data_IF_101257052423
#
_entry.id   IF_101257052423
#
_cell.length_a   1.000
_cell.length_b   1.000
_cell.length_c   1.000
_cell.angle_alpha   90.00
_cell.angle_beta   90.00
_cell.angle_gamma   90.00
#
_symmetry.space_group_name_H-M   'P 1'
#
loop_
_entity.id
_entity.type
_entity.pdbx_description
1 polymer ?
#
# COMPACT_ATOMS: atom_id res chain seq x y z
N UNK A 1 1.63 -18.36 24.95
CA UNK A 1 1.66 -17.20 25.33
C UNK A 1 3.60 -17.12 25.34
N UNK A 2 3.65 -17.94 26.76
CA UNK A 2 4.67 -18.03 27.66
C UNK A 2 6.01 -18.29 26.00
N UNK A 3 5.68 -19.53 25.76
CA UNK A 3 6.71 -19.92 23.91
C UNK A 3 7.05 -18.63 23.66
N UNK A 4 5.65 -17.75 22.91
CA UNK A 4 5.89 -16.48 22.20
C UNK A 4 6.97 -15.43 22.95
N UNK A 5 6.49 -15.41 24.02
CA UNK A 5 7.30 -13.80 24.92
C UNK A 5 8.82 -15.07 25.37
N UNK A 6 8.60 -15.70 25.33
CA UNK A 6 10.70 -16.33 25.58
C UNK A 6 10.94 -15.74 24.28
N UNK A 7 10.46 -16.43 22.83
CA UNK A 7 11.18 -15.55 21.67
C UNK A 7 11.84 -14.14 22.08
N UNK A 8 10.66 -13.48 22.24
CA UNK A 8 11.51 -11.65 22.42
C UNK A 8 11.71 -11.11 23.99
N UNK A 9 12.31 -12.35 24.56
CA UNK A 9 12.08 -12.26 26.33
C UNK A 9 13.87 -11.13 26.22
N UNK A 10 14.31 -10.77 25.43
CA UNK A 10 15.63 -9.88 24.76
C UNK A 10 14.87 -8.73 24.29
N UNK A 11 13.85 -8.50 24.16
CA UNK A 11 13.37 -7.18 24.50
C UNK A 11 12.17 -6.44 25.49
N UNK A 12 12.25 -7.49 26.48
CA UNK A 12 11.66 -6.74 27.86
C UNK A 12 12.51 -5.88 28.41
N UNK A 13 11.72 -4.69 28.84
CA UNK A 13 12.28 -3.63 29.23
C UNK A 13 11.81 -4.25 30.80
N UNK A 14 12.13 -3.20 32.21
CA UNK A 14 11.39 -3.38 33.11
C UNK A 14 10.79 -2.20 33.67
N UNK A 15 9.05 -2.19 34.18
CA UNK A 15 8.46 -1.07 34.35
C UNK A 15 8.84 0.05 35.08
N UNK A 16 10.01 -0.48 35.95
CA UNK A 16 10.66 0.50 36.66
C UNK A 16 11.77 1.44 36.01
N UNK A 17 12.02 0.94 34.84
CA UNK A 17 13.03 1.54 33.97
C UNK A 17 12.49 2.44 33.25
N UNK A 18 11.26 2.10 32.56
CA UNK A 18 9.63 3.27 31.91
C UNK A 18 9.43 4.23 32.83
N UNK A 19 9.09 3.87 34.10
CA UNK A 19 8.45 5.06 35.07
C UNK A 19 9.32 6.16 35.03
N UNK A 20 10.93 5.89 35.41
CA UNK A 20 12.02 6.78 35.86
C UNK A 20 11.92 7.43 34.03
N UNK A 21 12.13 6.70 32.85
CA UNK A 21 12.39 7.21 31.45
C UNK A 21 11.57 8.48 31.17
N UNK A 22 10.02 8.02 31.82
CA UNK A 22 8.75 9.10 31.79
C UNK A 22 8.41 10.05 32.41
N UNK A 23 8.76 9.85 33.86
CA UNK A 23 8.86 10.78 34.86
C UNK A 23 7.18 10.40 35.33
N UNK A 24 7.04 9.02 35.59
CA UNK A 24 5.78 8.09 35.48
C UNK A 24 4.79 8.38 35.04
N UNK A 25 4.86 8.72 33.86
CA UNK A 25 3.89 8.73 32.52
C UNK A 25 3.64 10.22 32.85
N UNK A 26 3.98 11.01 33.23
CA UNK A 26 3.30 12.69 33.52
C UNK A 26 3.45 13.14 32.03
N UNK A 27 2.08 14.04 31.95
CA UNK A 27 1.22 14.64 31.15
C UNK A 27 2.10 15.57 30.57
N UNK A 28 2.36 16.37 31.21
CA UNK A 28 3.98 17.05 29.81
C UNK A 28 4.78 16.08 29.16
N UNK A 29 4.40 14.73 29.18
CA UNK A 29 5.68 13.94 28.22
C UNK A 29 4.41 13.17 27.35
N UNK A 30 3.23 13.84 26.94
CA UNK A 30 2.45 13.16 25.59
C UNK A 30 2.81 13.83 24.62
N UNK A 31 2.73 12.96 23.99
CA UNK A 31 3.26 13.40 22.40
C UNK A 31 1.90 12.86 21.44
N UNK A 32 1.22 11.98 21.94
CA UNK A 32 0.07 10.85 21.15
C UNK A 32 -1.36 10.87 21.85
N UNK A 33 -2.52 11.20 21.52
CA UNK A 33 -3.38 10.05 22.30
C UNK A 33 -4.24 9.79 21.75
N UNK A 34 -5.06 8.18 21.54
CA UNK A 34 -5.70 7.90 20.24
C UNK A 34 -6.34 6.10 21.05
N UNK A 35 -7.22 5.93 20.71
CA UNK A 35 -8.01 4.69 20.65
C UNK A 35 -7.14 3.72 21.25
N UNK A 36 -6.07 3.51 21.47
CA UNK A 36 -5.25 2.51 21.92
C UNK A 36 -4.19 2.99 22.90
N UNK A 37 -4.65 4.52 23.29
CA UNK A 37 -3.66 4.35 24.72
C UNK A 37 -3.12 5.99 24.58
N UNK A 38 -2.21 6.23 25.45
CA UNK A 38 -1.41 7.61 25.19
C UNK A 38 0.25 7.06 25.01
N UNK A 39 0.78 7.84 23.97
CA UNK A 39 2.37 7.72 23.88
C UNK A 39 2.75 9.28 24.65
N UNK A 40 3.79 8.63 25.48
CA UNK A 40 4.49 9.22 26.02
C UNK A 40 5.97 9.05 25.28
N UNK A 41 7.09 10.43 25.66
CA UNK A 41 8.42 11.01 25.26
C UNK A 41 8.77 10.59 26.81
N UNK A 42 10.10 9.95 26.00
CA UNK A 42 11.54 10.12 27.73
C UNK A 42 12.34 9.23 27.03
N UNK A 43 13.88 9.56 28.05
CA UNK A 43 14.81 8.87 27.71
C UNK A 43 15.58 7.68 28.10
N UNK A 44 15.36 6.83 27.87
CA UNK A 44 16.06 5.16 27.96
C UNK A 44 17.16 5.28 28.13
N UNK A 45 17.68 4.31 29.15
CA UNK A 45 19.02 4.03 28.89
C UNK A 45 19.09 2.89 28.47
N UNK A 46 20.35 2.40 27.78
CA UNK A 46 20.53 1.57 27.50
C UNK A 46 22.11 1.13 27.15
N UNK A 47 23.02 -0.21 26.79
CA UNK A 47 24.52 -0.20 26.92
C UNK A 47 25.00 0.33 26.13
N UNK A 48 24.59 0.99 24.84
CA UNK A 48 25.00 2.06 24.13
C UNK A 48 24.75 3.84 24.62
N UNK A 49 24.30 3.71 25.91
CA UNK A 49 24.29 5.08 25.92
C UNK A 49 22.45 5.23 26.51
N UNK A 50 22.34 6.69 25.89
CA UNK A 50 21.08 7.08 26.40
C UNK A 50 19.99 7.71 24.93
N UNK A 51 18.83 7.27 24.81
CA UNK A 51 18.57 7.79 23.47
C UNK A 51 16.90 8.26 24.06
N UNK A 52 16.13 9.38 23.10
CA UNK A 52 14.83 9.40 23.42
C UNK A 52 14.08 8.44 22.80
N UNK A 53 13.32 8.07 23.26
CA UNK A 53 12.28 7.22 22.88
C UNK A 53 10.81 7.49 23.07
N UNK A 54 9.66 6.60 22.59
CA UNK A 54 8.20 6.82 22.27
C UNK A 54 7.49 5.48 23.07
N UNK A 55 7.38 5.97 24.29
CA UNK A 55 6.24 4.85 25.11
C UNK A 55 4.84 4.66 24.93
N UNK A 56 4.10 3.62 23.99
CA UNK A 56 2.86 3.73 23.69
C UNK A 56 2.38 3.17 24.93
N UNK A 57 1.51 3.50 25.70
CA UNK A 57 0.92 2.77 27.12
C UNK A 57 -0.18 2.49 26.25
N UNK A 58 -0.65 1.21 26.60
CA UNK A 58 -1.94 0.80 26.06
C UNK A 58 -3.01 0.73 26.89
N UNK A 59 -4.27 1.39 26.31
CA UNK A 59 -5.62 1.31 27.52
C UNK A 59 -5.77 -0.34 27.98
N UNK A 60 -6.23 -0.69 28.62
CA UNK A 60 -6.96 -1.49 29.12
C UNK A 60 -8.21 -1.43 29.16
N UNK A 61 -9.05 -0.71 29.58
CA UNK A 61 -10.34 -0.11 29.54
C UNK A 61 -11.41 -1.12 28.81
N UNK A 62 -11.44 -1.32 28.06
CA UNK A 62 -12.13 -2.26 27.11
C UNK A 62 -11.81 -3.57 26.98
N UNK A 63 -10.94 -4.30 27.49
CA UNK A 63 -10.64 -5.99 27.08
C UNK A 63 -10.16 -6.09 25.95
N UNK A 64 -9.81 -5.30 24.82
CA UNK A 64 -9.17 -4.95 24.06
C UNK A 64 -8.06 -4.67 23.22
N UNK A 65 -6.94 -5.24 22.66
CA UNK A 65 -5.38 -4.94 22.60
C UNK A 65 -4.28 -5.48 23.04
N UNK A 66 -4.71 -6.68 23.73
CA UNK A 66 -3.66 -7.75 23.94
C UNK A 66 -2.96 -8.48 23.03
N UNK A 67 -4.38 -9.01 21.69
CA UNK A 67 -3.66 -9.31 20.66
C UNK A 67 -3.13 -8.51 19.53
N UNK A 68 -3.05 -7.00 19.75
CA UNK A 68 -2.43 -5.85 19.12
C UNK A 68 -1.49 -5.81 19.42
N UNK A 69 -1.13 -5.76 20.89
CA UNK A 69 0.06 -5.80 21.51
C UNK A 69 1.29 -6.97 21.10
N UNK A 70 0.75 -7.89 21.17
CA UNK A 70 1.44 -9.31 20.96
C UNK A 70 1.92 -9.25 19.18
N UNK A 71 0.98 -9.14 18.51
CA UNK A 71 1.32 -8.94 17.08
C UNK A 71 2.06 -7.78 16.69
N UNK A 72 2.47 -6.53 17.25
CA UNK A 72 2.95 -5.62 17.15
C UNK A 72 4.50 -6.41 17.55
N UNK A 73 4.31 -6.32 18.61
CA UNK A 73 6.00 -7.30 18.63
C UNK A 73 6.31 -8.26 17.96
N UNK A 74 5.21 -9.12 17.31
CA UNK A 74 5.31 -9.73 16.36
C UNK A 74 6.30 -9.18 15.14
N UNK A 75 5.20 -8.41 14.11
CA UNK A 75 5.67 -8.10 13.34
C UNK A 75 6.59 -7.08 13.58
N UNK A 76 7.04 -6.17 14.42
CA UNK A 76 7.88 -5.37 14.10
C UNK A 76 9.35 -5.55 14.55
N UNK A 77 9.41 -6.67 15.45
CA UNK A 77 10.47 -8.05 15.89
C UNK A 77 11.07 -8.58 14.57
N UNK A 78 10.44 -9.04 13.73
CA UNK A 78 10.32 -9.58 12.28
C UNK A 78 10.38 -8.77 11.47
N UNK A 79 10.11 -8.02 11.00
CA UNK A 79 10.16 -6.61 9.98
C UNK A 79 10.99 -5.60 9.81
N UNK A 80 12.02 -5.37 9.27
CA UNK A 80 12.88 -4.54 9.57
C UNK A 80 12.75 -3.50 8.47
N UNK A 81 12.82 -2.40 7.95
CA UNK A 81 13.14 -1.41 7.06
C UNK A 81 13.41 -0.26 7.35
N UNK A 82 14.03 0.80 6.66
CA UNK A 82 14.08 1.95 7.27
C UNK A 82 12.65 2.75 7.10
N UNK A 83 11.82 3.12 6.35
CA UNK A 83 10.50 3.49 6.48
C UNK A 83 9.21 2.38 6.90
N UNK A 84 9.77 1.51 8.01
CA UNK A 84 8.68 1.03 9.11
C UNK A 84 9.14 1.64 10.68
N UNK A 85 8.24 1.96 11.09
CA UNK A 85 8.81 1.90 12.43
C UNK A 85 9.52 0.98 13.55
N UNK A 86 10.74 1.61 14.14
CA UNK A 86 11.32 0.26 14.54
C UNK A 86 10.91 0.58 15.95
N UNK A 87 11.05 -1.21 16.52
CA UNK A 87 10.32 -1.28 18.02
C UNK A 87 11.56 -1.42 18.68
N UNK A 88 12.00 -1.06 19.76
CA UNK A 88 13.26 -1.16 20.97
C UNK A 88 12.66 -2.26 21.75
N UNK A 89 11.65 -2.09 22.43
CA UNK A 89 11.31 -3.08 23.41
C UNK A 89 9.96 -3.08 23.62
N UNK A 90 9.32 -3.73 24.33
CA UNK A 90 8.34 -3.78 25.14
C UNK A 90 8.31 -4.21 26.73
N UNK A 91 7.16 -3.67 27.52
CA UNK A 91 7.01 -4.17 29.12
C UNK A 91 5.81 -4.89 29.22
N UNK A 92 5.85 -5.94 30.00
CA UNK A 92 4.29 -6.49 30.60
C UNK A 92 4.33 -6.72 31.63
N UNK A 93 4.42 -6.30 32.73
CA UNK A 93 4.43 -6.54 33.92
C UNK A 93 3.66 -5.40 34.80
N UNK A 94 3.02 -5.73 35.87
CA UNK A 94 2.21 -5.43 36.90
C UNK A 94 0.56 -5.01 36.01
N UNK A 95 0.44 -5.91 34.96
CA UNK A 95 -0.79 -5.31 34.59
C UNK A 95 -0.39 -4.19 33.39
N UNK A 96 0.44 -3.55 33.42
CA UNK A 96 0.90 -2.43 32.10
C UNK A 96 1.42 -3.32 30.86
N UNK A 97 0.92 -2.81 29.73
CA UNK A 97 1.47 -2.95 28.02
C UNK A 97 1.46 -2.03 27.45
N UNK A 98 3.29 -2.42 27.75
CA UNK A 98 3.87 -0.82 26.85
C UNK A 98 4.72 -1.11 25.70
N UNK A 99 4.62 -0.53 24.49
CA UNK A 99 5.42 -0.60 23.38
C UNK A 99 6.18 0.41 23.37
N UNK A 100 7.64 0.41 23.33
CA UNK A 100 8.82 1.29 22.92
C UNK A 100 9.21 1.09 21.69
N UNK A 101 9.15 2.73 21.17
CA UNK A 101 9.64 2.57 19.84
C UNK A 101 10.69 3.58 19.75
N UNK A 102 11.32 3.86 18.60
CA UNK A 102 12.21 4.65 18.10
C UNK A 102 11.14 5.97 18.27
N UNK A 103 11.91 7.26 18.39
CA UNK A 103 11.28 8.54 18.51
C UNK A 103 11.11 9.09 16.90
N UNK A 104 9.97 9.84 17.10
CA UNK A 104 9.36 10.10 15.42
C UNK A 104 8.90 11.69 15.37
N UNK A 105 10.30 12.21 15.53
CA UNK A 105 10.23 13.79 16.41
C UNK A 105 9.31 14.82 15.46
N UNK A 106 8.77 14.93 13.94
CA UNK A 106 7.82 15.32 13.90
C UNK A 106 6.42 15.11 13.70
N UNK A 107 6.48 13.62 14.61
CA UNK A 107 4.99 12.99 14.98
C UNK A 107 4.41 12.31 13.55
N UNK A 108 3.09 12.87 13.32
CA UNK A 108 2.03 12.43 12.33
C UNK A 108 1.96 13.12 11.08
N UNK A 109 1.93 12.47 10.19
CA UNK A 109 1.86 13.28 8.85
C UNK A 109 0.48 14.03 8.74
N UNK A 110 -0.37 13.51 9.22
CA UNK A 110 -1.99 13.71 9.12
C UNK A 110 -1.54 15.46 9.92
N UNK A 111 -1.12 15.42 11.03
CA UNK A 111 -0.90 16.99 11.39
C UNK A 111 0.13 17.83 11.33
N UNK A 112 0.35 17.40 9.75
CA UNK A 112 0.83 18.62 8.77
C UNK A 112 0.08 18.55 7.46
N UNK A 113 -0.79 17.91 7.37
CA UNK A 113 -1.26 18.31 5.64
C UNK A 113 -2.11 19.51 5.73
N UNK A 114 -2.86 20.05 6.32
CA UNK A 114 -3.73 21.08 6.38
C UNK A 114 -2.20 22.89 6.49
N UNK A 115 -1.31 22.12 6.58
CA UNK A 115 0.56 23.49 6.81
C UNK A 115 0.94 22.98 6.15
N UNK A 116 1.78 24.43 5.55
CA UNK A 116 2.59 24.97 4.61
C UNK A 116 3.69 24.64 5.08
N UNK A 117 4.00 23.93 6.61
CA UNK A 117 5.16 22.95 6.86
C UNK A 117 5.85 22.22 6.04
N UNK A 118 5.02 21.62 5.15
CA UNK A 118 5.92 20.64 4.30
C UNK A 118 5.57 21.13 2.28
N UNK A 119 6.32 21.58 1.91
CA UNK A 119 6.88 21.26 0.16
C UNK A 119 5.96 20.43 -0.29
N UNK A 120 6.23 20.79 -1.53
CA UNK A 120 5.19 19.42 -2.23
C UNK A 120 6.50 18.13 -3.03
N UNK A 121 7.36 18.71 -3.35
CA UNK A 121 9.00 17.85 -2.58
C UNK A 121 9.08 17.57 -1.56
N UNK A 122 8.50 17.66 -0.64
CA UNK A 122 8.87 16.56 0.95
C UNK A 122 7.38 16.03 0.72
N UNK A 123 6.53 16.56 0.46
CA UNK A 123 5.36 15.33 0.44
C UNK A 123 5.23 14.37 -0.47
N UNK A 124 6.03 14.70 -1.75
CA UNK A 124 6.57 13.36 -2.87
C UNK A 124 7.32 12.54 -1.91
N UNK A 125 8.94 13.14 -1.51
CA UNK A 125 9.09 12.38 -0.21
C UNK A 125 8.91 11.52 0.47
N UNK A 126 8.04 12.02 1.51
CA UNK A 126 7.06 11.03 2.51
C UNK A 126 6.41 10.11 1.69
N UNK A 127 5.41 10.08 0.60
CA UNK A 127 4.55 9.58 -0.09
C UNK A 127 5.37 8.66 -1.06
N UNK A 128 6.62 8.83 -0.98
CA UNK A 128 7.58 7.67 -1.61
C UNK A 128 8.48 6.32 -0.89
N UNK A 129 8.58 7.17 0.31
CA UNK A 129 9.13 6.70 1.64
C UNK A 129 8.16 5.52 2.03
N UNK A 130 6.66 5.64 2.73
CA UNK A 130 5.66 4.68 3.14
C UNK A 130 5.68 4.50 1.64
N UNK A 131 4.92 4.58 0.89
CA UNK A 131 5.20 3.46 -0.85
C UNK A 131 6.46 2.38 -0.45
N UNK A 132 7.70 2.93 -0.22
CA UNK A 132 8.75 1.83 0.01
C UNK A 132 8.46 0.97 0.86
N UNK A 133 8.14 1.49 2.40
CA UNK A 133 7.83 0.50 3.35
C UNK A 133 6.85 -0.53 3.22
N UNK A 134 5.63 -0.02 2.72
CA UNK A 134 4.71 -0.74 2.19
C UNK A 134 4.79 -2.27 1.44
N UNK A 135 5.54 -1.75 0.02
CA UNK A 135 6.40 -2.45 -0.61
C UNK A 135 7.17 -3.19 -0.18
N UNK A 136 7.91 -3.12 0.75
CA UNK A 136 8.58 -4.44 1.69
C UNK A 136 7.34 -4.88 2.16
N UNK A 137 6.68 -4.72 3.10
CA UNK A 137 6.15 -5.59 3.71
C UNK A 137 5.12 -6.45 2.56
N UNK A 138 4.21 -6.12 1.42
CA UNK A 138 4.22 -6.61 0.48
C UNK A 138 4.30 -7.84 0.05
N UNK A 139 5.86 -7.28 -0.15
CA UNK A 139 6.84 -8.63 -0.90
C UNK A 139 8.65 -8.39 -0.35
N UNK A 140 8.83 -8.83 0.69
CA UNK A 140 10.28 -8.48 1.58
C UNK A 140 10.97 -9.86 0.78
N UNK A 141 12.15 -9.53 0.60
CA UNK A 141 13.18 -10.33 -0.38
C UNK A 141 13.69 -11.61 0.55
N UNK A 142 13.22 -11.67 2.29
CA UNK A 142 13.79 -12.58 2.87
C UNK A 142 13.82 -13.37 3.35
N UNK A 143 13.03 -14.42 2.93
CA UNK A 143 12.58 -15.53 3.32
C UNK A 143 11.14 -15.12 4.12
N UNK A 144 10.68 -14.00 4.27
CA UNK A 144 9.15 -13.65 5.22
C UNK A 144 8.36 -13.62 4.29
N UNK A 145 7.09 -13.92 4.94
CA UNK A 145 5.83 -13.49 5.00
C UNK A 145 5.45 -12.66 4.07
N UNK A 146 4.57 -12.91 3.15
CA UNK A 146 3.62 -11.22 2.73
C UNK A 146 2.49 -10.84 4.12
N UNK A 147 2.99 -9.63 4.67
CA UNK A 147 2.52 -8.52 5.22
C UNK A 147 1.22 -7.66 5.25
N UNK A 148 0.27 -7.52 5.31
CA UNK A 148 -0.68 -6.79 4.76
C UNK A 148 -1.45 -5.77 5.99
N UNK A 149 -0.98 -4.88 5.59
CA UNK A 149 -0.91 -3.90 7.47
C UNK A 149 -2.61 -3.36 7.54
N UNK A 150 -3.80 -3.53 6.52
CA UNK A 150 -4.87 -3.34 7.25
C UNK A 150 -5.87 -1.93 8.04
N UNK A 151 -4.46 -1.09 8.20
CA UNK A 151 -5.05 0.17 8.87
C UNK A 151 -3.72 1.47 8.45
N UNK A 152 -3.51 1.32 6.87
CA UNK A 152 -3.24 2.79 6.54
C UNK A 152 -4.23 4.05 6.42
N UNK A 153 -3.48 4.83 7.46
CA UNK A 153 -3.98 6.13 7.06
C UNK A 153 -2.81 7.35 7.22
N UNK A 154 -2.87 8.61 7.26
CA UNK A 154 -1.72 9.63 7.09
C UNK A 154 -1.95 9.55 8.92
N UNK A 155 -2.23 9.12 9.81
CA UNK A 155 -2.18 9.22 11.29
C UNK A 155 -1.37 8.29 12.00
N UNK A 156 -0.82 7.26 10.80
CA UNK A 156 -0.09 5.45 11.27
C UNK A 156 1.14 6.07 9.70
N UNK A 157 1.28 7.04 9.41
CA UNK A 157 2.88 7.40 8.66
C UNK A 157 3.68 8.86 9.76
N UNK A 158 4.25 8.00 10.61
CA UNK A 158 5.43 9.24 11.50
C UNK A 158 6.50 9.46 10.81
N UNK A 159 6.67 10.65 11.00
CA UNK A 159 8.08 11.46 10.75
C UNK A 159 9.15 11.68 11.21
N UNK A 160 10.47 11.06 11.06
CA UNK A 160 11.65 11.17 11.78
C UNK A 160 12.32 12.78 12.04
N UNK A 161 13.44 12.99 12.67
CA UNK A 161 13.98 14.07 12.67
C UNK A 161 14.29 14.86 11.17
N UNK A 162 14.67 14.02 10.04
CA UNK A 162 14.86 14.26 8.98
C UNK A 162 13.61 14.64 7.59
N UNK A 163 12.27 14.16 8.23
CA UNK A 163 11.26 14.31 7.65
C UNK A 163 10.59 13.23 6.76
N UNK A 164 11.46 11.66 7.00
CA UNK A 164 11.29 10.75 6.19
C UNK A 164 9.90 9.82 6.77
N UNK A 165 9.17 9.22 6.10
CA UNK A 165 8.56 8.57 6.30
C UNK A 165 8.67 6.88 7.31
N UNK A 166 7.90 6.78 8.24
CA UNK A 166 7.92 5.37 8.85
C UNK A 166 6.78 5.34 9.06
N UNK A 167 6.32 4.05 8.32
CA UNK A 167 4.92 3.26 8.82
C UNK A 167 5.09 2.40 10.05
N UNK A 168 3.86 2.90 10.84
CA UNK A 168 3.41 2.22 12.47
C UNK A 168 1.99 1.56 12.45
N UNK A 169 1.89 1.20 13.93
CA UNK A 169 0.88 0.72 14.25
C UNK A 169 0.66 -0.36 13.09
N UNK A 170 1.01 -1.47 13.68
CA UNK A 170 1.07 -2.95 12.84
C UNK A 170 0.45 -3.99 13.70
N UNK A 171 -0.67 -3.49 14.79
CA UNK A 171 -1.66 -4.31 15.64
C UNK A 171 -2.53 -5.09 14.86
N UNK A 172 -2.96 -4.25 13.59
CA UNK A 172 -3.68 -5.16 12.97
C UNK A 172 -3.66 -6.13 12.19
N UNK A 173 -2.43 -5.90 11.24
CA UNK A 173 -1.59 -6.63 10.52
C UNK A 173 -1.98 -8.20 10.30
N UNK A 174 -2.03 -8.91 9.23
CA UNK A 174 -2.40 -10.00 9.03
C UNK A 174 -1.03 -10.24 7.94
N UNK A 175 -0.14 -11.86 8.27
CA UNK A 175 0.10 -12.39 7.42
C UNK A 175 -0.34 -13.15 6.48
N UNK A 176 0.27 -13.08 4.95
CA UNK A 176 -0.23 -13.79 4.17
C UNK A 176 0.98 -14.86 3.34
N UNK A 177 0.23 -15.84 2.66
CA UNK A 177 1.37 -17.04 2.21
C UNK A 177 2.04 -15.57 0.83
N UNK A 178 3.63 -15.82 1.23
CA UNK A 178 3.97 -15.15 -0.11
C UNK A 178 4.12 -15.45 -1.06
N UNK A 179 3.91 -16.74 -1.63
CA UNK A 179 4.18 -17.31 -2.60
C UNK A 179 2.72 -17.42 -3.71
N UNK A 180 1.88 -16.58 -3.59
CA UNK A 180 0.84 -16.70 -4.56
C UNK A 180 0.99 -15.63 -3.87
N UNK A 181 0.55 -14.83 -5.85
CA UNK A 181 0.40 -13.41 -6.43
C UNK A 181 -0.78 -12.88 -6.26
N UNK A 182 -2.02 -13.94 -5.49
CA UNK A 182 -3.13 -13.33 -5.33
C UNK A 182 -3.56 -14.19 -4.05
N UNK A 183 -3.12 -14.10 -2.83
CA UNK A 183 -3.65 -14.28 -1.57
C UNK A 183 -4.93 -13.54 -1.35
N UNK A 184 -5.90 -13.99 -1.63
CA UNK A 184 -7.40 -13.94 -0.71
C UNK A 184 -7.37 -14.31 0.71
N UNK A 185 -6.96 -13.80 1.70
CA UNK A 185 -7.67 -13.76 2.55
C UNK A 185 -9.30 -13.70 3.53
N UNK A 186 -9.92 -14.39 3.43
CA UNK A 186 -11.07 -14.26 4.27
C UNK A 186 -11.18 -14.02 5.53
N UNK A 187 -11.22 -12.40 6.30
CA UNK A 187 -10.99 -11.83 6.98
C UNK A 187 -12.26 -10.88 7.86
N UNK A 188 -12.48 -11.01 8.83
CA UNK A 188 -13.42 -9.90 9.58
C UNK A 188 -12.91 -8.25 9.28
N UNK A 189 -13.68 -7.61 8.68
CA UNK A 189 -13.10 -6.16 8.40
C UNK A 189 -13.04 -5.11 9.80
N UNK A 190 -12.05 -5.14 9.57
CA UNK A 190 -11.66 -4.12 10.21
C UNK A 190 -10.28 -2.89 9.83
N UNK A 191 -10.59 -1.58 10.40
CA UNK A 191 -9.65 -0.50 10.06
C UNK A 191 -10.30 0.59 10.05
N UNK A 192 -9.46 1.68 9.62
CA UNK A 192 -10.28 3.15 9.71
C UNK A 192 -11.57 3.64 8.71
N UNK A 193 -12.18 3.86 9.05
CA UNK A 193 -13.51 4.62 8.30
C UNK A 193 -12.88 5.56 6.85
N UNK A 194 -13.22 5.56 5.90
CA UNK A 194 -12.74 6.16 4.69
C UNK A 194 -11.74 5.53 4.41
N UNK A 195 -10.84 4.86 5.32
CA UNK A 195 -9.53 4.07 4.33
C UNK A 195 -9.80 2.92 3.84
N UNK A 196 -10.65 2.30 4.50
CA UNK A 196 -11.13 0.61 4.36
C UNK A 196 -11.70 0.38 2.66
N UNK A 197 -10.87 -0.31 2.14
CA UNK A 197 -10.98 -1.22 0.73
C UNK A 197 -12.84 -1.59 1.06
N UNK A 198 -13.67 -0.73 -0.37
CA UNK A 198 -14.96 -1.10 -0.57
C UNK A 198 -15.44 -2.66 -0.88
N UNK A 199 -14.26 -3.00 -1.56
CA UNK A 199 -14.10 -4.64 -1.69
C UNK A 199 -14.34 -5.39 -0.82
N UNK A 200 -13.33 -5.43 0.18
CA UNK A 200 -12.72 -5.82 1.52
C UNK A 200 -14.18 -5.61 2.38
N UNK A 201 -14.53 -4.37 2.57
CA UNK A 201 -15.87 -4.24 3.39
C UNK A 201 -16.82 -5.04 2.82
N UNK A 202 -17.40 -5.43 1.86
CA UNK A 202 -18.25 -5.58 1.21
C UNK A 202 -18.45 -7.59 1.40
N UNK A 203 -17.19 -8.18 1.01
CA UNK A 203 -17.01 -9.34 0.55
C UNK A 203 -16.25 -9.98 1.81
N UNK A 204 -15.91 -9.06 2.36
CA UNK A 204 -14.60 -10.04 3.77
C UNK A 204 -13.64 -10.70 2.94
N UNK A 205 -13.01 -10.02 1.90
CA UNK A 205 -11.79 -10.42 1.03
C UNK A 205 -10.43 -9.44 1.12
N UNK A 206 -9.43 -9.74 2.15
CA UNK A 206 -8.52 -9.43 2.63
C UNK A 206 -7.52 -9.47 1.46
N UNK A 207 -6.53 -8.51 0.72
CA UNK A 207 -5.39 -8.58 -0.31
C UNK A 207 -4.69 -7.54 -0.03
N UNK A 208 -3.21 -7.86 -0.78
CA UNK A 208 -2.29 -6.38 -1.04
C UNK A 208 -3.08 -4.99 -1.55
N UNK A 209 -3.71 -5.20 -2.22
CA UNK A 209 -4.72 -3.98 -3.14
C UNK A 209 -5.70 -3.41 -2.15
N UNK A 210 -6.03 -4.51 -0.60
CA UNK A 210 -7.07 -3.25 0.01
C UNK A 210 -6.03 -2.39 0.70
N UNK A 211 -4.56 -3.13 1.39
CA UNK A 211 -3.85 -1.23 1.45
C UNK A 211 -3.15 -0.30 0.74
N UNK A 212 -3.08 -0.99 -0.92
CA UNK A 212 -3.00 0.29 -1.46
C UNK A 212 -4.56 0.88 -1.62
N UNK A 213 -5.39 0.23 -1.89
CA UNK A 213 -6.63 1.72 -1.61
C UNK A 213 -6.62 2.41 -0.60
N UNK A 214 -6.00 2.18 0.40
CA UNK A 214 -5.97 2.76 1.68
C UNK A 214 -4.85 3.87 1.37
N UNK A 215 -3.95 3.18 0.83
CA UNK A 215 -2.57 4.22 0.64
C UNK A 215 -3.16 5.46 -0.60
N UNK A 216 -3.80 5.17 -1.67
CA UNK A 216 -4.67 6.05 -2.63
C UNK A 216 -5.19 6.78 -1.62
N UNK A 217 -5.82 6.80 -0.78
CA UNK A 217 -7.08 7.81 0.38
C UNK A 217 -5.65 8.80 0.80
N UNK A 218 -4.67 8.35 1.49
CA UNK A 218 -3.57 8.83 1.88
C UNK A 218 -2.75 9.89 1.22
N UNK A 219 -3.18 9.27 -0.29
CA UNK A 219 -2.03 10.13 -1.43
C UNK A 219 -3.14 11.54 -1.96
N UNK A 220 -4.42 10.94 -1.19
CA UNK A 220 -5.05 12.34 -1.86
C UNK A 220 -5.16 12.71 -0.82
N UNK A 221 -4.89 12.51 0.46
CA UNK A 221 -5.28 13.85 2.08
C UNK A 221 -3.71 14.78 1.87
N UNK A 222 -2.50 14.18 1.40
CA UNK A 222 -1.04 15.03 1.45
C UNK A 222 -1.72 16.05 -0.32
N UNK A 223 -2.56 15.12 -0.90
CA UNK A 223 -2.76 16.77 -2.42
C UNK A 223 -3.61 17.91 -1.92
N UNK A 224 -4.76 17.27 -1.22
CA UNK A 224 -5.42 18.34 -0.79
C UNK A 224 -5.10 19.09 0.25
N UNK A 225 -3.95 18.35 1.15
CA UNK A 225 -4.13 19.10 2.65
C UNK A 225 -5.15 18.95 3.67
N UNK A 226 -5.93 17.93 3.54
CA UNK A 226 -7.11 17.51 4.51
C UNK A 226 -7.13 16.17 4.28
N UNK A 227 -7.99 15.64 5.77
CA UNK A 227 -8.63 14.52 5.98
C UNK A 227 -10.14 14.07 4.99
N UNK A 228 -9.42 12.50 4.82
CA UNK A 228 -10.61 11.72 3.98
C UNK A 228 -11.99 12.22 4.32
N UNK A 229 -12.25 12.96 6.04
CA UNK A 229 -13.98 12.54 6.05
C UNK A 229 -13.88 14.01 7.02
N UNK A 230 -14.70 14.51 7.18
CA UNK A 230 -15.39 15.76 7.77
C UNK A 230 -16.34 15.31 8.62
N UNK A 231 -16.28 15.72 10.31
CA UNK A 231 -16.97 16.01 10.88
C UNK A 231 -17.99 17.11 11.08
N UNK A 232 -19.09 17.55 10.60
CA UNK A 232 -19.80 18.66 10.91
C UNK A 232 -20.57 18.51 11.95
N UNK A 233 -21.30 19.82 12.61
CA UNK A 233 -21.37 20.04 13.47
C UNK A 233 -22.77 19.55 14.53
N UNK A 234 -22.96 18.46 13.42
CA UNK A 234 -24.07 16.96 13.65
C UNK A 234 -23.67 15.76 13.61
N UNK A 235 -22.24 15.72 13.80
CA UNK A 235 -21.68 14.30 14.02
C UNK A 235 -22.02 13.38 12.45
N UNK A 236 -22.47 14.44 11.28
CA UNK A 236 -22.22 13.48 10.55
C UNK A 236 -21.19 13.20 9.86
N UNK A 237 -20.54 12.13 9.23
CA UNK A 237 -18.99 11.89 9.01
C UNK A 237 -19.68 11.50 7.54
N UNK A 238 -18.94 12.69 6.93
CA UNK A 238 -18.91 13.01 5.01
C UNK A 238 -17.53 12.77 4.93
N UNK A 239 -17.28 11.08 3.84
CA UNK A 239 -16.78 10.79 3.62
C UNK A 239 -15.64 11.46 1.83
N UNK A 240 -14.86 12.11 2.02
CA UNK A 240 -14.57 12.71 0.18
C UNK A 240 -14.27 12.48 -0.65
N UNK A 241 -13.57 10.73 -0.17
CA UNK A 241 -12.85 10.37 -1.26
C UNK A 241 -13.85 9.88 -2.59
N UNK A 242 -15.16 9.84 -2.64
CA UNK A 242 -16.03 10.63 -3.93
C UNK A 242 -15.87 11.68 -4.46
N UNK A 243 -15.62 12.53 -4.02
CA UNK A 243 -15.53 13.76 -4.53
C UNK A 243 -13.93 13.80 -5.36
N UNK A 244 -13.33 13.13 -4.46
CA UNK A 244 -11.67 13.39 -4.96
C UNK A 244 -11.90 13.17 -6.32
N UNK A 245 -12.26 11.41 -6.43
CA UNK A 245 -12.48 10.66 -7.77
C UNK A 245 -13.10 11.22 -8.80
N UNK A 246 -13.99 12.08 -8.39
CA UNK A 246 -14.96 12.27 -9.40
C UNK A 246 -14.28 13.94 -9.87
N UNK A 247 -13.61 14.60 -9.22
CA UNK A 247 -12.69 15.94 -9.33
C UNK A 247 -11.43 15.42 -10.48
N UNK A 248 -10.72 14.16 -9.72
CA UNK A 248 -10.22 13.64 -10.77
C UNK A 248 -10.40 13.46 -12.13
N UNK A 249 -11.44 12.80 -12.36
CA UNK A 249 -12.24 12.77 -13.75
C UNK A 249 -12.69 13.54 -14.08
N UNK A 250 -13.50 14.70 -13.39
CA UNK A 250 -13.61 15.89 -14.25
C UNK A 250 -12.86 16.65 -15.05
N UNK A 251 -11.67 16.49 -14.39
CA UNK A 251 -10.10 17.30 -14.57
C UNK A 251 -10.06 18.81 -13.37
N UNK A 252 -10.68 18.74 -12.72
CA UNK A 252 -11.12 19.52 -11.53
C UNK A 252 -10.22 19.59 -10.55
N UNK A 253 -9.31 19.35 -10.57
CA UNK A 253 -7.96 18.72 -9.41
C UNK A 253 -7.60 20.17 -9.20
N UNK A 254 -7.43 20.96 -9.49
CA UNK A 254 -7.22 22.72 -9.18
C UNK A 254 -8.69 23.25 -8.18
N UNK A 255 -9.52 22.32 -7.83
CA UNK A 255 -11.19 22.92 -6.83
C UNK A 255 -10.49 21.95 -6.02
N UNK A 256 -9.54 21.29 -5.71
CA UNK A 256 -9.27 20.26 -4.43
C UNK A 256 -7.79 20.33 -4.00
N UNK A 257 -6.70 20.63 -4.85
CA UNK A 257 -5.48 20.75 -4.29
C UNK A 257 -5.66 21.91 -3.32
N UNK A 258 -4.75 21.85 -2.18
CA UNK A 258 -4.05 22.42 -1.07
C UNK A 258 -4.01 23.83 -1.80
N UNK A 259 -4.63 24.86 -1.38
CA UNK A 259 -3.99 26.19 -2.08
C UNK A 259 -2.88 26.74 -1.74
N UNK A 260 -2.56 26.82 -1.32
CA UNK A 260 -0.58 26.76 -0.55
C UNK A 260 0.41 26.17 -1.44
N UNK A 261 -0.05 25.13 -1.92
CA UNK A 261 1.21 24.48 -2.88
C UNK A 261 0.45 24.61 -4.22
N UNK A 262 -0.37 24.93 -4.90
CA UNK A 262 -0.68 25.08 -6.34
C UNK A 262 0.08 25.45 -7.01
N UNK A 263 0.94 26.96 -6.67
CA UNK A 263 1.89 27.36 -7.51
C UNK A 263 3.33 26.71 -7.23
N UNK A 264 3.46 25.85 -6.63
CA UNK A 264 5.15 25.35 -6.23
C UNK A 264 5.10 23.79 -6.98
N UNK A 265 4.20 23.17 -7.55
CA UNK A 265 3.82 22.18 -7.99
C UNK A 265 4.27 21.90 -9.75
N UNK A 266 5.14 21.16 -10.00
CA UNK A 266 5.49 20.92 -11.55
C UNK A 266 4.40 20.52 -12.03
N UNK A 267 3.50 20.97 -13.22
CA UNK A 267 2.12 19.92 -14.04
C UNK A 267 2.29 18.75 -13.84
N UNK A 268 3.76 18.30 -14.60
CA UNK A 268 3.87 16.87 -15.18
C UNK A 268 3.67 15.89 -13.32
N UNK A 269 4.89 16.23 -12.69
CA UNK A 269 4.71 15.70 -11.20
C UNK A 269 3.31 15.16 -10.84
N UNK A 270 2.35 16.35 -10.98
CA UNK A 270 0.70 16.39 -10.72
C UNK A 270 0.46 15.42 -11.35
N UNK A 271 0.52 15.62 -12.65
CA UNK A 271 -0.53 14.38 -13.21
C UNK A 271 -0.08 12.96 -12.91
N UNK A 272 1.15 12.60 -12.48
CA UNK A 272 1.85 11.11 -12.33
C UNK A 272 1.30 11.11 -10.91
N UNK A 273 1.58 12.21 -10.33
CA UNK A 273 1.00 11.82 -8.59
C UNK A 273 -0.51 11.61 -8.60
N UNK A 274 -1.04 12.55 -9.30
CA UNK A 274 -2.68 11.79 -9.30
C UNK A 274 -3.38 10.71 -9.99
N UNK A 275 -2.44 10.58 -10.91
CA UNK A 275 -2.77 9.62 -11.75
C UNK A 275 -3.18 8.52 -11.08
N UNK A 276 -2.05 7.92 -10.51
CA UNK A 276 -1.49 6.84 -9.53
C UNK A 276 -2.10 7.03 -8.49
N UNK A 277 -2.67 8.51 -7.76
CA UNK A 277 -3.43 8.00 -6.30
C UNK A 277 -5.17 7.82 -7.01
N UNK A 278 -5.37 7.97 -8.21
CA UNK A 278 -6.35 7.41 -8.36
C UNK A 278 -6.84 6.35 -8.68
N UNK A 279 -5.74 5.67 -9.27
CA UNK A 279 -5.77 4.03 -9.96
C UNK A 279 -5.53 3.37 -8.89
N UNK A 280 -4.83 3.71 -7.64
CA UNK A 280 -4.93 3.11 -6.50
C UNK A 280 -6.50 2.95 -5.74
N UNK A 281 -7.50 3.73 -6.03
CA UNK A 281 -8.84 4.26 -5.91
C UNK A 281 -9.70 3.36 -6.32
N UNK A 282 -9.51 2.43 -7.55
CA UNK A 282 -10.36 1.42 -8.21
C UNK A 282 -11.43 0.91 -7.23
N UNK A 283 -12.19 0.69 -7.62
CA UNK A 283 -13.31 -0.20 -7.03
C UNK A 283 -12.62 -1.97 -7.19
N UNK A 284 -12.60 -2.11 -8.30
CA UNK A 284 -12.16 -3.59 -8.63
C UNK A 284 -10.47 -3.52 -8.23
N UNK A 285 -10.00 -4.68 -7.19
CA UNK A 285 -8.28 -5.10 -6.97
C UNK A 285 -7.43 -4.77 -8.06
N UNK A 286 -7.95 -5.60 -9.29
CA UNK A 286 -7.25 -6.05 -10.85
C UNK A 286 -6.84 -4.90 -11.52
N UNK A 287 -7.83 -3.78 -11.37
CA UNK A 287 -7.09 -2.41 -11.60
C UNK A 287 -6.20 -1.38 -10.98
N UNK A 288 -6.09 -2.06 -9.64
CA UNK A 288 -5.11 -1.14 -9.02
C UNK A 288 -3.78 -1.41 -9.35
N UNK A 289 -2.88 -1.04 -8.66
CA UNK A 289 -1.23 -0.70 -9.25
C UNK A 289 -0.44 -1.53 -8.01
N UNK A 290 0.44 -2.21 -8.70
CA UNK A 290 1.33 -2.47 -7.11
C UNK A 290 1.52 -1.75 -6.28
N UNK A 291 2.42 -1.93 -5.20
CA UNK A 291 3.35 -0.84 -4.44
C UNK A 291 4.42 -0.58 -4.81
N UNK A 292 5.16 -2.05 -5.48
CA UNK A 292 6.36 -1.77 -6.60
C UNK A 292 6.18 -0.51 -7.92
N UNK A 293 5.19 -0.86 -8.41
CA UNK A 293 4.59 0.19 -8.95
C UNK A 293 4.50 1.35 -8.99
N UNK A 294 3.73 1.81 -7.74
CA UNK A 294 3.51 2.97 -7.20
C UNK A 294 4.70 3.89 -6.62
N UNK A 295 5.76 3.31 -5.94
CA UNK A 295 7.00 3.28 -5.70
C UNK A 295 8.02 3.53 -7.12
N UNK A 296 8.03 3.33 -8.29
CA UNK A 296 8.25 4.01 -9.34
C UNK A 296 7.92 5.28 -9.42
N UNK A 297 6.60 5.53 -9.93
CA UNK A 297 5.96 5.99 -10.21
C UNK A 297 6.24 7.87 -9.32
N UNK A 298 5.87 7.23 -7.97
CA UNK A 298 6.21 8.76 -6.89
C UNK A 298 7.54 8.95 -7.34
N UNK A 299 8.22 8.08 -7.40
CA UNK A 299 9.72 7.75 -7.74
C UNK A 299 10.00 9.10 -9.12
N UNK A 300 9.41 8.93 -10.17
CA UNK A 300 9.16 9.78 -11.32
C UNK A 300 8.52 10.87 -11.16
N UNK A 301 7.53 11.23 -10.11
CA UNK A 301 6.94 12.43 -9.53
C UNK A 301 8.00 13.44 -8.93
N UNK A 302 8.78 13.34 -7.88
CA UNK A 302 9.89 13.26 -7.45
C UNK A 302 10.77 14.04 -8.29
N UNK A 303 11.19 13.34 -9.16
CA UNK A 303 12.54 13.27 -9.93
C UNK A 303 11.87 14.83 -10.58
N UNK A 304 10.91 14.79 -11.20
CA UNK A 304 10.36 16.00 -12.51
C UNK A 304 10.31 17.03 -11.35
N UNK A 305 9.77 17.13 -10.18
CA UNK A 305 9.51 17.92 -8.78
C UNK A 305 11.09 18.67 -8.96
N UNK A 306 11.77 17.86 -8.65
CA UNK A 306 13.12 18.35 -8.15
C UNK A 306 14.03 18.84 -9.58
N UNK A 307 13.66 18.61 -10.86
CA UNK A 307 14.04 19.25 -11.93
C UNK A 307 13.45 20.75 -11.97
N UNK A 308 12.07 20.96 -11.74
CA UNK A 308 11.44 22.05 -12.13
C UNK A 308 12.04 23.53 -11.46
N UNK A 309 12.33 22.86 -9.82
CA UNK A 309 12.83 23.84 -8.58
C UNK A 309 13.78 23.97 -9.39
N UNK A 310 15.17 23.33 -9.90
CA UNK A 310 16.68 23.48 -10.27
C UNK A 310 16.76 24.63 -11.53
N UNK A 311 15.10 24.17 -12.20
CA UNK A 311 15.16 25.04 -14.04
C UNK A 311 14.99 26.61 -13.49
N UNK A 312 14.96 27.39 -12.21
CA UNK A 312 15.36 28.38 -11.55
C UNK A 312 16.39 28.46 -11.82
N UNK A 313 17.36 28.18 -11.59
CA UNK A 313 18.67 28.17 -11.17
C UNK A 313 19.77 27.78 -12.64
N UNK A 314 20.60 28.33 -12.68
CA UNK A 314 21.63 27.74 -14.17
C UNK A 314 21.48 26.51 -13.96
N UNK A 315 21.49 25.74 -15.02
CA UNK A 315 21.83 24.03 -14.79
C UNK A 315 22.93 24.15 -16.37
N UNK A 316 23.33 22.77 -15.53
CA UNK A 316 24.76 21.97 -16.57
C UNK A 316 23.82 21.12 -17.90
N UNK A 317 24.91 20.73 -18.70
CA UNK A 317 24.34 20.19 -20.38
C UNK A 317 24.13 18.79 -19.42
N UNK A 318 24.38 17.87 -18.68
CA UNK A 318 24.79 16.61 -18.65
C UNK A 318 22.96 16.85 -17.78
N UNK A 319 22.53 17.60 -16.97
CA UNK A 319 21.36 17.69 -16.16
C UNK A 319 20.12 17.83 -17.34
N UNK A 320 20.55 18.75 -18.16
CA UNK A 320 19.47 19.05 -19.58
C UNK A 320 19.46 17.35 -20.14
N UNK A 321 19.78 16.62 -20.40
CA UNK A 321 20.21 15.45 -21.29
C UNK A 321 19.44 14.29 -20.13
N UNK A 322 19.32 14.48 -19.06
CA UNK A 322 18.34 13.25 -17.91
C UNK A 322 17.15 14.08 -17.95
N UNK A 323 16.55 15.22 -18.38
CA UNK A 323 15.23 15.75 -18.62
C UNK A 323 14.57 15.27 -19.59
N UNK A 324 15.39 15.22 -20.73
CA UNK A 324 14.58 14.51 -22.02
C UNK A 324 15.04 13.31 -22.00
N UNK A 325 15.89 12.51 -21.49
CA UNK A 325 15.77 10.89 -21.28
C UNK A 325 14.66 10.58 -20.34
N UNK A 326 14.51 11.27 -19.65
CA UNK A 326 13.12 11.26 -18.46
C UNK A 326 11.77 11.77 -19.19
N UNK A 327 11.82 12.49 -19.94
CA UNK A 327 10.37 12.69 -20.73
C UNK A 327 10.00 11.57 -21.86
N UNK A 328 11.45 11.20 -22.12
CA UNK A 328 11.39 9.62 -23.30
C UNK A 328 10.69 8.85 -22.32
N UNK A 329 11.20 8.44 -21.26
CA UNK A 329 10.50 7.49 -20.70
C UNK A 329 9.13 7.61 -20.06
N UNK A 330 8.58 8.56 -19.62
CA UNK A 330 7.64 8.99 -19.31
C UNK A 330 6.55 8.65 -20.66
N UNK A 331 6.59 9.62 -21.14
CA UNK A 331 6.07 9.14 -22.61
C UNK A 331 5.49 7.86 -23.26
N UNK A 332 6.75 6.85 -23.03
CA UNK A 332 6.17 5.68 -23.14
C UNK A 332 5.89 4.72 -22.12
N UNK A 333 6.01 4.90 -20.63
CA UNK A 333 5.23 4.43 -19.59
C UNK A 333 4.05 4.95 -19.85
N UNK A 334 3.52 6.30 -19.64
CA UNK A 334 2.12 6.93 -20.05
C UNK A 334 1.43 6.24 -21.47
N UNK A 335 1.87 6.14 -22.38
CA UNK A 335 1.30 5.54 -23.52
C UNK A 335 1.12 3.55 -23.44
N UNK A 336 1.92 3.10 -22.84
CA UNK A 336 1.60 1.70 -22.57
C UNK A 336 0.63 1.31 -21.60
N UNK A 337 -0.19 2.88 -21.01
CA UNK A 337 -0.79 2.41 -19.99
C UNK A 337 -2.14 2.99 -20.35
N UNK A 338 -2.17 3.37 -21.14
CA UNK A 338 -3.39 4.33 -22.08
C UNK A 338 -3.98 5.64 -21.37
N UNK A 339 -2.95 6.34 -20.85
CA UNK A 339 -2.74 7.91 -20.62
C UNK A 339 -2.15 8.43 -21.40
N UNK A 340 -3.33 9.28 -22.31
CA UNK A 340 -2.82 9.92 -23.64
C UNK A 340 -2.37 11.45 -22.61
N UNK A 341 -1.15 11.79 -22.86
CA UNK A 341 -0.59 13.26 -22.78
C UNK A 341 -1.13 14.22 -23.97
N UNK A 342 -1.80 14.89 -23.56
CA UNK A 342 -2.87 15.87 -24.47
C UNK A 342 -1.52 16.97 -24.22
N UNK A 343 -0.02 17.36 -25.10
CA UNK A 343 0.76 17.49 -24.90
C UNK A 343 0.60 19.09 -26.04
N UNK A 344 0.42 20.21 -24.78
CA UNK A 344 0.75 21.76 -25.54
C UNK A 344 1.95 22.10 -26.25
N UNK A 345 1.20 22.21 -27.18
CA UNK A 345 2.66 22.54 -28.43
C UNK A 345 3.69 23.96 -27.80
N UNK A 346 4.87 23.39 -27.74
CA UNK A 346 6.27 24.37 -27.50
C UNK A 346 7.27 24.40 -28.62
N UNK A 347 7.20 25.35 -29.76
CA UNK A 347 7.64 24.53 -31.12
C UNK A 347 9.53 25.23 -30.75
N UNK A 348 10.13 24.33 -31.19
CA UNK A 348 11.25 24.69 -31.77
C UNK A 348 11.77 23.81 -32.44
N UNK A 349 11.59 23.31 -34.11
CA UNK A 349 12.21 22.67 -34.81
C UNK A 349 14.01 22.81 -34.96
N UNK A 350 14.16 21.26 -35.04
CA UNK A 350 15.32 20.83 -36.19
C UNK A 350 15.50 19.56 -36.70
N UNK A 351 15.66 19.80 -37.73
CA UNK A 351 16.49 18.25 -38.67
C UNK A 351 15.33 16.72 -38.52
N UNK A 352 15.00 16.62 -39.58
CA UNK A 352 14.65 15.20 -40.18
C UNK A 352 16.07 14.56 -40.24
N UNK A 353 15.94 13.56 -39.75
CA UNK A 353 16.95 11.84 -40.10
C UNK A 353 16.21 10.58 -39.81
N UNK A 354 16.60 10.16 -40.36
CA UNK A 354 15.80 9.00 -41.46
C UNK A 354 16.76 8.05 -40.43
N UNK A 355 15.23 6.82 -39.88
CA UNK A 355 16.19 5.79 -38.98
C UNK A 355 14.74 4.66 -39.49
N UNK A 356 15.46 3.67 -40.23
CA UNK A 356 13.88 2.79 -41.03
C UNK A 356 13.54 1.94 -39.56
N UNK A 357 12.24 1.81 -39.26
CA UNK A 357 11.84 0.65 -38.67
C UNK A 357 11.69 -0.45 -38.90
N UNK A 358 12.17 -1.60 -38.59
CA UNK A 358 12.01 -3.29 -38.81
C UNK A 358 10.86 -3.69 -38.65
N UNK A 359 9.72 -3.32 -39.28
CA UNK A 359 8.43 -3.86 -38.73
C UNK A 359 8.06 -5.21 -38.30
N UNK A 360 7.95 -5.79 -37.27
CA UNK A 360 7.40 -7.01 -36.82
C UNK A 360 6.30 -6.72 -35.99
N UNK A 361 4.96 -7.31 -36.70
CA UNK A 361 3.30 -7.23 -36.21
C UNK A 361 3.76 -8.52 -35.45
N UNK A 362 2.99 -8.43 -33.97
CA UNK A 362 3.25 -9.62 -33.30
C UNK A 362 2.25 -10.44 -34.06
N UNK A 363 2.36 -11.81 -34.18
CA UNK A 363 1.40 -12.68 -35.08
C UNK A 363 0.45 -13.51 -33.91
N UNK A 364 -0.59 -13.42 -34.22
CA UNK A 364 -1.86 -13.88 -33.39
C UNK A 364 -1.72 -15.34 -32.78
N UNK A 365 -1.00 -15.64 -32.09
CA UNK A 365 -1.22 -17.19 -31.68
C UNK A 365 -1.83 -18.16 -31.95
N UNK A 366 -2.19 -19.18 -32.78
CA UNK A 366 -3.14 -19.97 -33.13
C UNK A 366 -3.88 -20.46 -32.42
N UNK A 367 -5.31 -20.45 -32.01
CA UNK A 367 -6.26 -21.16 -31.13
C UNK A 367 -5.82 -22.32 -31.00
N UNK A 368 -5.89 -23.08 -29.79
CA UNK A 368 -5.95 -24.27 -29.78
C UNK A 368 -7.19 -25.38 -29.51
N UNK A 369 -6.84 -26.19 -30.43
CA UNK A 369 -7.99 -27.64 -30.85
C UNK A 369 -8.37 -28.14 -29.21
N UNK A 370 -9.42 -28.26 -29.19
CA UNK A 370 -9.20 -29.41 -28.12
C UNK A 370 -9.55 -30.49 -29.35
N UNK A 371 -8.63 -31.66 -28.31
CA UNK A 371 -8.11 -33.48 -29.22
C UNK A 371 -9.65 -34.25 -29.25
N UNK A 372 -10.51 -34.06 -28.67
CA UNK A 372 -11.90 -34.34 -28.33
C UNK A 372 -13.14 -34.37 -29.51
N UNK A 373 -12.80 -32.77 -29.55
CA UNK A 373 -14.31 -32.59 -30.52
C UNK A 373 -13.53 -31.39 -31.67
N UNK A 374 -12.25 -31.20 -31.31
CA UNK A 374 -11.75 -30.58 -32.15
C UNK A 374 -12.06 -29.02 -32.73
N UNK A 375 -12.87 -28.69 -31.46
CA UNK A 375 -13.31 -27.39 -31.27
C UNK A 375 -12.18 -26.46 -30.97
N UNK A 376 -12.11 -25.13 -31.38
CA UNK A 376 -11.04 -23.86 -31.39
C UNK A 376 -11.98 -23.31 -29.65
N UNK A 377 -12.76 -23.58 -29.62
CA UNK A 377 -13.37 -22.78 -28.36
C UNK A 377 -12.72 -23.38 -26.94
N UNK A 378 -11.79 -23.37 -26.57
CA UNK A 378 -11.02 -23.91 -25.51
C UNK A 378 -10.49 -22.61 -24.65
N UNK A 379 -10.32 -22.84 -23.09
CA UNK A 379 -10.45 -21.89 -22.52
C UNK A 379 -8.72 -22.05 -21.68
N UNK A 380 -8.22 -21.83 -21.25
CA UNK A 380 -6.47 -22.17 -20.28
C UNK A 380 -6.98 -21.69 -19.26
N UNK A 381 -7.11 -22.61 -18.05
CA UNK A 381 -7.27 -22.76 -16.72
C UNK A 381 -6.40 -22.82 -16.29
N UNK A 382 -5.30 -23.70 -15.60
CA UNK A 382 -4.44 -23.81 -14.89
C UNK A 382 -3.05 -24.69 -15.27
N UNK A 383 -1.97 -24.62 -14.72
CA UNK A 383 -0.80 -25.54 -14.80
C UNK A 383 -1.15 -26.47 -13.79
N UNK A 384 -0.97 -28.00 -14.36
CA UNK A 384 -1.11 -29.16 -13.34
C UNK A 384 0.02 -29.03 -12.11
N UNK A 385 -0.38 -28.70 -10.97
CA UNK A 385 0.24 -29.43 -10.00
C UNK A 385 1.78 -30.04 -9.54
N UNK A 386 1.67 -30.85 -10.82
CA UNK A 386 2.99 -31.81 -10.76
C UNK A 386 3.81 -32.21 -12.35
N UNK A 387 3.40 -30.64 -12.73
CA UNK A 387 4.21 -30.13 -13.73
C UNK A 387 3.69 -29.01 -14.66
N UNK A 388 4.82 -28.38 -14.54
CA UNK A 388 4.41 -26.43 -15.45
C UNK A 388 4.93 -27.20 -16.80
N UNK A 389 5.19 -27.90 -17.28
CA UNK A 389 5.19 -27.59 -18.82
C UNK A 389 3.81 -28.49 -19.37
N UNK A 390 3.03 -28.39 -18.80
CA UNK A 390 1.44 -28.97 -18.82
C UNK A 390 -0.02 -28.46 -18.47
N UNK A 391 -0.34 -27.11 -19.57
CA UNK A 391 -0.97 -26.43 -19.05
C UNK A 391 -2.53 -27.20 -19.67
N UNK A 392 -3.19 -26.85 -18.75
CA UNK A 392 -4.92 -27.46 -18.54
C UNK A 392 -5.75 -26.79 -19.09
N UNK A 393 -6.53 -27.02 -20.44
CA UNK A 393 -7.45 -26.48 -21.30
C UNK A 393 -8.89 -26.84 -20.59
N UNK A 394 -9.97 -26.14 -20.18
CA UNK A 394 -11.38 -26.63 -20.84
C UNK A 394 -11.82 -26.44 -22.58
N UNK A 395 -12.38 -27.44 -22.45
CA UNK A 395 -13.37 -27.22 -23.86
C UNK A 395 -15.00 -27.18 -23.61
N UNK A 396 -15.22 -25.67 -24.19
CA UNK A 396 -16.56 -25.69 -23.98
C UNK A 396 -17.61 -26.41 -24.29
N UNK A 397 -17.19 -26.64 -25.97
CA UNK A 397 -18.42 -27.43 -26.68
C UNK A 397 -18.12 -29.36 -26.03
N UNK A 398 -17.26 -29.86 -25.56
CA UNK A 398 -17.14 -31.25 -25.03
C UNK A 398 -17.79 -30.95 -23.68
N UNK A 399 -17.49 -30.06 -22.87
CA UNK A 399 -17.48 -29.88 -21.46
C UNK A 399 -16.25 -30.46 -20.45
N UNK A 400 -14.90 -30.41 -20.73
CA UNK A 400 -14.15 -31.82 -20.57
C UNK A 400 -13.02 -30.74 -20.68
N UNK A 401 -12.07 -31.18 -19.36
CA UNK A 401 -10.75 -30.79 -19.48
C UNK A 401 -9.75 -31.64 -20.53
N UNK A 402 -8.56 -31.29 -20.88
CA UNK A 402 -7.76 -31.54 -21.65
C UNK A 402 -6.29 -31.10 -21.22
N UNK A 403 -5.25 -31.41 -21.60
CA UNK A 403 -3.83 -31.08 -20.85
C UNK A 403 -3.03 -31.09 -22.37
N UNK A 404 -2.35 -30.07 -23.08
CA UNK A 404 -1.79 -29.74 -24.00
C UNK A 404 -0.41 -30.04 -23.61
N UNK A 405 -0.29 -30.89 -24.96
CA UNK A 405 1.01 -32.33 -24.81
C UNK A 405 0.40 -33.37 -23.78
N UNK A 406 -0.23 -33.67 -23.19
CA UNK A 406 -0.52 -34.87 -22.71
C UNK A 406 -1.57 -35.76 -22.93
N UNK A 407 -1.36 -37.10 -22.43
CA UNK A 407 -1.96 -38.32 -22.95
C UNK A 407 -3.50 -38.30 -22.52
N UNK A 408 -4.70 -38.37 -23.53
CA UNK A 408 -6.07 -38.02 -23.58
C UNK A 408 -6.24 -39.76 -22.67
N UNK A 409 -7.18 -39.43 -21.50
CA UNK A 409 -7.21 -40.61 -20.39
C UNK A 409 -8.57 -40.92 -20.93
N UNK A 410 -9.23 -41.82 -21.06
CA UNK A 410 -10.58 -42.28 -21.35
C UNK A 410 -11.03 -42.75 -19.76
N UNK A 411 -11.18 -42.10 -18.99
CA UNK A 411 -11.58 -42.43 -17.70
C UNK A 411 -13.74 -41.75 -18.05
N UNK A 412 -14.49 -42.65 -17.74
CA UNK A 412 -15.54 -42.28 -17.55
C UNK A 412 -15.78 -41.79 -16.14
N UNK A 413 -16.44 -40.04 -16.34
CA UNK A 413 -16.76 -39.47 -15.64
C UNK A 413 -18.12 -39.95 -15.02
N UNK A 414 -18.09 -39.97 -13.42
CA UNK A 414 -18.93 -40.19 -12.68
C UNK A 414 -20.19 -38.98 -12.26
N UNK A 415 -20.78 -38.84 -13.28
CA UNK A 415 -21.83 -38.04 -13.31
C UNK A 415 -23.08 -38.29 -12.10
N UNK A 416 -23.00 -38.53 -10.67
CA UNK A 416 -23.92 -38.45 -10.47
C UNK A 416 -25.09 -36.78 -10.15
N UNK A 417 -25.81 -37.05 -10.56
CA UNK A 417 -26.68 -35.48 -10.69
C UNK A 417 -27.29 -36.34 -8.91
N UNK A 418 -27.55 -34.73 -7.72
CA UNK A 418 -28.19 -35.00 -6.97
C UNK A 418 -29.79 -34.74 -6.93
N UNK A 419 -30.57 -36.22 -6.86
CA UNK A 419 -31.93 -35.86 -6.70
C UNK A 419 -32.27 -34.96 -5.98
N UNK A 420 -33.13 -33.74 -6.66
CA UNK A 420 -34.05 -32.85 -5.43
C UNK A 420 -34.72 -33.44 -4.53
N UNK A 421 -34.98 -33.08 -3.49
CA UNK A 421 -35.55 -33.47 -2.49
C UNK A 421 -37.12 -33.78 -2.10
N UNK A 422 -37.57 -35.36 -2.17
CA UNK A 422 -39.49 -35.39 -2.34
C UNK A 422 -39.79 -34.45 -0.96
N UNK A 423 -40.74 -33.48 -1.01
CA UNK A 423 -41.27 -33.34 -0.05
C UNK A 423 -42.28 -34.08 0.55
N UNK A 424 -42.13 -34.44 2.23
CA UNK A 424 -43.38 -34.78 2.48
C UNK A 424 -44.64 -34.51 2.53
N UNK A 425 -45.36 -35.05 2.15
CA UNK A 425 -46.70 -34.31 2.14
C UNK A 425 -47.84 -36.17 2.01
N UNK A 426 -48.45 -36.05 2.76
CA UNK A 426 -49.84 -37.37 2.69
C UNK A 426 -49.15 -38.99 2.41
N UNK A 427 -50.01 -39.65 3.65
CA UNK A 427 -49.92 -41.28 3.54
C UNK A 427 -49.36 -41.67 4.51
#
# INVERSE_FOLDING_TARGET
MEAFMEEFQHLKIQLQEINLATANFDMNNVIGKGGFGMVYEGVLSHSKGQSMVAFKRLNRSNGQGNCEFLKEIMMLSRYTHENLISLLGFCDEDGEKILVYEHAYNGSLDRHLSKTTLTWRQRLKICLGAAMGLCYLHDPKETHQRVLHRDIKSSNILLDENWNAKVSDMGLSKIGLANQQHTALVSNVVGTFGYVDPMYAENSILTKESDVYSFGVVLFEVLCGRLCFEINDGDHFRCLVRTWKQSYKQKKLDEIIFQDLKQYIDPRSLEIFSAIAYQCLQKYREARPTMSHIVEYLGIALRLQEIFEKVGQPMNFEEMIKIEVSKGKLKMLLSRQGMLINGGKMGIGVAKSIVETPTSVPQKEKPLKCPRCESTNTKFCYYNNYSLTQPRHFCKTCRRYWTLNGSLRNVRVGGGSRKPKRSFQDL
#
